data_IF_903975242505
#
_entry.id   IF_903975242505
#
_cell.length_a   1.000
_cell.length_b   1.000
_cell.length_c   1.000
_cell.angle_alpha   90.00
_cell.angle_beta   90.00
_cell.angle_gamma   90.00
#
_symmetry.space_group_name_H-M   'P 1'
#
loop_
_entity.id
_entity.type
_entity.pdbx_description
1 polymer ?
#
# COMPACT_ATOMS: atom_id res chain seq x y z
N UNK A 1 -8.65 -11.46 -11.81
CA UNK A 1 -8.34 -10.22 -11.74
C UNK A 1 -8.39 -8.86 -12.48
N UNK A 2 -8.16 -7.58 -12.00
CA UNK A 2 -8.54 -6.51 -12.70
C UNK A 2 -7.33 -6.76 -13.97
N UNK A 3 -7.50 -6.29 -15.38
CA UNK A 3 -6.58 -6.01 -16.01
C UNK A 3 -6.00 -4.50 -16.13
N UNK A 4 -4.72 -5.13 -15.64
CA UNK A 4 -3.65 -3.38 -15.76
C UNK A 4 -2.48 -3.54 -17.19
N UNK A 5 -2.09 -1.88 -17.00
CA UNK A 5 -1.13 -1.64 -18.15
C UNK A 5 -0.07 -2.80 -17.73
N UNK A 6 0.59 -3.07 -18.83
CA UNK A 6 1.83 -3.34 -18.81
C UNK A 6 3.36 -3.13 -17.85
N UNK A 7 3.46 -1.20 -18.06
CA UNK A 7 3.83 -0.97 -17.07
C UNK A 7 3.65 -1.24 -15.27
N UNK A 8 2.34 -1.65 -15.25
CA UNK A 8 1.81 -1.10 -13.82
C UNK A 8 2.22 -3.08 -13.97
N UNK A 9 1.59 -3.80 -14.62
CA UNK A 9 1.85 -4.93 -14.03
C UNK A 9 3.81 -5.67 -13.75
N UNK A 10 4.12 -4.54 -14.42
CA UNK A 10 5.93 -5.12 -14.20
C UNK A 10 6.08 -4.54 -12.76
N UNK A 11 5.97 -3.30 -12.42
CA UNK A 11 6.41 -2.78 -10.97
C UNK A 11 5.84 -3.91 -10.19
N UNK A 12 4.23 -4.35 -9.81
CA UNK A 12 3.63 -5.05 -9.37
C UNK A 12 3.85 -6.37 -8.79
N UNK A 13 4.57 -6.99 -9.96
CA UNK A 13 5.36 -8.10 -10.38
C UNK A 13 6.96 -8.53 -9.33
N UNK A 14 7.87 -7.11 -9.34
CA UNK A 14 8.63 -6.72 -8.64
C UNK A 14 8.52 -6.95 -7.65
N UNK A 15 7.32 -6.74 -7.36
CA UNK A 15 7.06 -6.79 -5.48
C UNK A 15 6.36 -7.88 -5.26
N UNK A 16 6.16 -8.92 -6.08
CA UNK A 16 5.57 -10.38 -5.92
C UNK A 16 5.82 -10.88 -4.52
N UNK A 17 7.34 -10.59 -4.52
CA UNK A 17 8.26 -11.71 -3.62
C UNK A 17 8.05 -11.19 -2.14
N UNK A 18 7.20 -10.25 -1.84
CA UNK A 18 6.56 -9.86 -0.78
C UNK A 18 5.25 -11.04 -0.10
N UNK A 19 4.49 -11.32 -1.04
CA UNK A 19 3.68 -11.64 -1.12
C UNK A 19 3.76 -13.55 -1.20
N UNK A 20 2.74 -14.26 -0.82
CA UNK A 20 2.41 -15.61 -1.56
C UNK A 20 1.50 -15.46 -2.70
N UNK A 21 1.49 -16.39 -3.52
CA UNK A 21 0.90 -16.40 -4.47
C UNK A 21 -0.63 -15.86 -4.73
N UNK A 22 -1.42 -16.06 -3.88
CA UNK A 22 -2.65 -15.95 -3.55
C UNK A 22 -3.15 -14.26 -2.61
N UNK A 23 -1.57 -13.95 -2.12
CA UNK A 23 -1.94 -13.04 -1.82
C UNK A 23 -1.68 -11.44 -2.53
N UNK A 24 -0.97 -11.99 -3.32
CA UNK A 24 -0.04 -11.15 -4.73
C UNK A 24 -1.38 -10.71 -5.44
N UNK A 25 -2.34 -11.73 -6.03
CA UNK A 25 -3.03 -11.30 -6.79
C UNK A 25 -4.14 -10.41 -6.10
N UNK A 26 -4.56 -10.73 -4.96
CA UNK A 26 -5.29 -9.86 -3.86
C UNK A 26 -5.02 -8.54 -3.68
N UNK A 27 -3.92 -8.61 -3.53
CA UNK A 27 -3.06 -6.98 -3.56
C UNK A 27 -2.86 -6.09 -4.56
N UNK A 28 -2.68 -6.84 -6.10
CA UNK A 28 -2.81 -6.37 -7.66
C UNK A 28 -4.04 -6.08 -7.31
N UNK A 29 -4.94 -6.41 -7.16
CA UNK A 29 -6.62 -6.09 -7.14
C UNK A 29 -7.14 -4.56 -6.23
N UNK A 30 -5.92 -5.08 -5.11
CA UNK A 30 -6.10 -3.78 -4.19
C UNK A 30 -6.06 -2.79 -4.35
N UNK A 31 -4.77 -2.62 -4.91
CA UNK A 31 -3.87 -1.66 -5.51
C UNK A 31 -4.43 -0.83 -6.90
N UNK A 32 -5.33 -1.72 -7.65
CA UNK A 32 -5.84 -1.51 -8.69
C UNK A 32 -7.22 -0.59 -8.47
N UNK A 33 -7.37 -0.87 -7.54
CA UNK A 33 -8.81 -0.43 -6.80
C UNK A 33 -8.57 0.92 -6.01
N UNK A 34 -6.97 0.76 -5.32
CA UNK A 34 -6.89 1.90 -4.57
C UNK A 34 -6.61 3.46 -6.14
N UNK A 35 -5.65 3.23 -6.52
CA UNK A 35 -5.36 4.02 -8.13
C UNK A 35 -6.36 4.19 -8.39
N UNK A 36 -7.95 3.46 -9.22
CA UNK A 36 -8.87 3.63 -9.86
C UNK A 36 -9.96 4.55 -9.08
N UNK A 37 -9.74 4.31 -7.67
CA UNK A 37 -10.62 5.29 -6.76
C UNK A 37 -10.37 6.63 -6.60
N UNK A 38 -11.58 7.64 -6.72
CA UNK A 38 -11.43 8.66 -6.11
C UNK A 38 -12.02 8.84 -4.72
N UNK A 39 -11.62 9.40 -4.15
CA UNK A 39 -12.28 9.92 -2.39
C UNK A 39 -11.47 8.72 -1.75
N UNK A 40 -12.47 8.38 -0.67
CA UNK A 40 -12.21 7.32 0.67
C UNK A 40 -11.88 6.04 0.04
N UNK A 41 -10.26 5.57 0.35
CA UNK A 41 -9.68 3.97 -0.26
C UNK A 41 -9.93 3.18 1.03
N UNK A 42 -11.27 2.90 1.23
CA UNK A 42 -11.97 1.97 2.11
C UNK A 42 -11.66 0.70 1.19
N UNK A 43 -11.56 -0.08 2.35
CA UNK A 43 -11.02 -1.44 1.41
C UNK A 43 -12.30 -2.43 1.14
N UNK A 44 -13.86 -2.49 0.85
CA UNK A 44 -14.79 -2.82 0.32
C UNK A 44 -14.38 -1.65 -0.95
N UNK A 45 -14.73 -0.20 -0.53
CA UNK A 45 -14.11 0.29 -1.74
C UNK A 45 -13.13 0.57 -2.91
N UNK A 46 -12.00 -0.32 -2.29
CA UNK A 46 -10.71 -0.79 -3.72
C UNK A 46 -11.65 -1.79 -4.00
N UNK A 47 -12.18 -2.82 -4.10
CA UNK A 47 -12.99 -4.35 -4.06
C UNK A 47 -13.82 -3.72 -4.95
N UNK A 48 -14.61 -2.60 -4.65
CA UNK A 48 -15.51 -2.15 -5.81
C UNK A 48 -14.76 -1.41 -6.73
N UNK A 49 -13.80 -0.55 -6.61
CA UNK A 49 -13.23 -0.02 -7.61
C UNK A 49 -12.68 -1.07 -8.54
N UNK A 50 -12.09 -2.21 -8.15
CA UNK A 50 -11.78 -3.43 -9.04
C UNK A 50 -12.34 -4.13 -9.93
N UNK A 51 -13.71 -3.71 -9.67
CA UNK A 51 -14.83 -4.16 -10.18
C UNK A 51 -14.74 -5.75 -9.90
N UNK A 52 -14.47 -6.44 -8.66
CA UNK A 52 -14.86 -7.47 -7.84
C UNK A 52 -15.86 -7.65 -7.03
N UNK A 53 -16.84 -6.32 -6.47
CA UNK A 53 -17.76 -6.94 -6.03
C UNK A 53 -18.66 -7.95 -6.39
N UNK A 54 -19.62 -8.52 -5.84
CA UNK A 54 -20.59 -9.43 -6.66
C UNK A 54 -19.89 -10.67 -7.31
N UNK A 55 -18.39 -10.63 -7.70
CA UNK A 55 -17.57 -11.54 -8.69
C UNK A 55 -16.94 -12.50 -8.04
N UNK A 56 -16.37 -11.93 -6.81
CA UNK A 56 -15.69 -12.82 -5.75
C UNK A 56 -15.60 -11.93 -3.96
N UNK A 57 -15.72 -12.67 -3.03
CA UNK A 57 -16.17 -12.39 -1.61
C UNK A 57 -15.00 -11.47 -1.12
N UNK A 58 -16.40 -10.34 -1.01
CA UNK A 58 -15.44 -9.47 -0.17
C UNK A 58 -14.51 -9.54 1.26
N UNK A 59 -14.28 -10.88 1.92
CA UNK A 59 -13.41 -11.45 2.72
C UNK A 59 -12.40 -11.17 2.28
N UNK A 60 -11.91 -11.53 1.11
CA UNK A 60 -10.49 -11.58 0.96
C UNK A 60 -9.92 -10.94 0.66
N UNK A 61 -10.74 -9.67 0.66
CA UNK A 61 -10.13 -7.93 0.72
C UNK A 61 -9.74 -7.58 2.20
N UNK A 62 -10.70 -8.34 2.66
CA UNK A 62 -10.35 -7.86 4.59
C UNK A 62 -9.13 -8.81 5.07
N UNK A 63 -9.26 -10.12 4.59
CA UNK A 63 -8.49 -10.98 4.77
C UNK A 63 -6.95 -10.76 4.70
N UNK A 64 -6.53 -10.07 3.69
CA UNK A 64 -5.45 -9.34 2.97
C UNK A 64 -4.67 -8.22 4.44
N UNK A 65 -5.66 -7.59 5.07
CA UNK A 65 -4.90 -6.71 5.81
C UNK A 65 -5.21 -7.46 7.27
N UNK A 66 -6.31 -8.52 7.51
CA UNK A 66 -6.10 -9.30 8.57
C UNK A 66 -5.56 -10.37 9.10
N UNK A 67 -5.21 -10.94 8.03
CA UNK A 67 -4.57 -12.50 8.20
C UNK A 67 -3.95 -12.84 7.05
N UNK A 68 -3.54 -12.31 5.77
CA UNK A 68 -2.37 -12.71 5.23
C UNK A 68 -1.16 -12.63 5.25
N UNK A 69 -0.60 -13.47 5.00
CA UNK A 69 1.22 -13.16 5.17
C UNK A 69 1.95 -12.61 4.41
N UNK A 70 2.24 -11.16 4.90
CA UNK A 70 3.00 -9.98 4.06
C UNK A 70 3.18 -9.14 5.37
N UNK A 71 4.34 -8.66 5.34
CA UNK A 71 4.92 -7.71 6.25
C UNK A 71 5.03 -6.22 5.47
N UNK A 72 5.00 -4.98 5.89
CA UNK A 72 4.90 -4.03 5.34
C UNK A 72 6.04 -3.00 4.90
N UNK A 73 7.32 -3.82 5.92
CA UNK A 73 8.74 -3.26 5.92
C UNK A 73 9.14 -4.08 4.75
N UNK A 74 8.92 -5.88 4.54
CA UNK A 74 9.74 -6.39 3.47
C UNK A 74 9.39 -5.92 1.99
N UNK A 75 7.80 -5.30 1.95
CA UNK A 75 7.24 -4.65 1.14
C UNK A 75 7.60 -3.55 0.36
N UNK A 76 8.08 -2.57 1.40
CA UNK A 76 8.91 -1.04 1.47
C UNK A 76 10.58 -1.08 1.09
N UNK A 77 10.83 -2.48 1.68
CA UNK A 77 12.78 -2.47 1.30
C UNK A 77 12.50 -2.83 -0.45
N UNK A 78 11.89 -3.51 -1.03
CA UNK A 78 11.60 -4.46 -2.31
C UNK A 78 11.46 -3.15 -3.16
N UNK A 79 10.18 -2.35 -2.72
CA UNK A 79 10.10 -1.00 -3.99
C UNK A 79 11.62 -0.26 -3.23
N UNK A 80 11.70 0.20 -2.44
CA UNK A 80 13.04 1.06 -2.51
C UNK A 80 14.22 0.31 -2.64
N UNK A 81 14.61 -1.07 -3.14
CA UNK A 81 15.66 -1.28 -4.34
C UNK A 81 15.36 -1.02 -5.88
N UNK A 82 14.21 -1.56 -5.98
CA UNK A 82 13.43 -1.30 -7.69
C UNK A 82 14.11 0.46 -7.85
N UNK A 83 13.52 1.28 -6.65
CA UNK A 83 13.80 2.58 -6.74
C UNK A 83 14.92 3.16 -7.27
N UNK A 84 15.92 2.53 -6.41
CA UNK A 84 17.40 2.59 -6.47
C UNK A 84 18.04 1.85 -7.72
N UNK A 85 18.09 0.85 -7.91
CA UNK A 85 18.06 0.10 -8.88
C UNK A 85 17.71 1.25 -10.19
N UNK A 86 16.81 1.62 -10.28
CA UNK A 86 16.14 2.36 -11.47
C UNK A 86 16.59 3.70 -11.77
N UNK A 87 17.00 4.70 -10.32
CA UNK A 87 16.43 5.90 -10.44
C UNK A 87 17.83 6.51 -10.31
N UNK A 88 18.82 5.88 -9.36
CA UNK A 88 19.92 6.30 -8.81
C UNK A 88 21.17 5.39 -9.19
N UNK A 89 22.02 6.49 -9.67
CA UNK A 89 23.17 6.60 -10.43
C UNK A 89 24.17 5.68 -9.86
N UNK A 90 24.54 4.27 -9.61
CA UNK A 90 25.67 3.16 -8.79
C UNK A 90 26.67 3.90 -8.22
N UNK A 91 27.22 4.99 -8.66
CA UNK A 91 28.43 5.48 -8.39
C UNK A 91 28.12 6.78 -7.87
N UNK A 92 27.05 7.44 -7.62
CA UNK A 92 26.44 8.73 -6.98
C UNK A 92 25.80 8.15 -5.84
N UNK A 93 26.26 8.92 -4.53
CA UNK A 93 25.91 8.70 -3.07
C UNK A 93 24.24 9.18 -3.04
N UNK A 94 23.58 8.22 -2.33
CA UNK A 94 21.96 8.38 -1.90
C UNK A 94 21.50 9.23 -1.26
N UNK A 95 20.95 10.33 -1.69
CA UNK A 95 20.81 11.36 -0.20
C UNK A 95 19.21 11.09 0.17
N UNK A 96 19.78 11.23 1.54
CA UNK A 96 18.34 10.72 2.59
C UNK A 96 17.82 11.63 2.59
N UNK A 97 16.70 12.25 2.93
CA UNK A 97 15.56 13.01 3.06
C UNK A 97 14.60 12.48 4.03
N UNK A 98 14.92 12.60 5.62
CA UNK A 98 13.76 12.13 6.39
C UNK A 98 13.13 13.13 7.26
N UNK A 99 11.82 12.73 7.20
CA UNK A 99 11.31 13.81 7.65
C UNK A 99 9.80 12.45 9.23
N UNK A 100 9.46 12.97 9.59
CA UNK A 100 8.38 12.32 10.43
C UNK A 100 7.02 12.95 10.31
N UNK A 101 5.79 12.15 9.36
CA UNK A 101 4.22 12.76 9.70
C UNK A 101 4.03 11.77 10.45
N UNK A 102 3.50 12.79 11.67
CA UNK A 102 1.82 12.01 12.31
C UNK A 102 0.93 11.61 12.12
N UNK A 103 0.51 10.18 11.96
CA UNK A 103 -0.71 9.56 11.64
C UNK A 103 -1.66 9.41 12.15
N UNK A 104 -2.74 10.80 12.35
CA UNK A 104 -3.37 10.94 13.40
C UNK A 104 -4.61 9.79 13.00
N UNK A 105 -4.96 8.69 13.68
CA UNK A 105 -5.63 7.82 13.79
C UNK A 105 -6.58 7.68 15.74
N UNK A 106 -7.72 7.32 15.24
CA UNK A 106 -8.90 7.22 16.59
C UNK A 106 -9.52 5.75 16.79
N UNK A 107 -9.78 5.55 17.63
CA UNK A 107 -10.83 4.44 17.51
C UNK A 107 -10.42 3.18 18.67
N UNK A 108 -11.32 2.35 19.49
CA UNK A 108 -10.72 1.37 20.43
C UNK A 108 -9.56 0.38 20.28
N UNK A 109 -9.58 0.01 18.85
CA UNK A 109 -8.15 -1.14 18.72
C UNK A 109 -6.94 -0.14 18.05
N UNK A 110 -7.02 1.28 18.19
CA UNK A 110 -5.64 2.03 18.14
C UNK A 110 -5.06 2.36 18.96
N UNK A 111 -3.88 1.08 19.06
CA UNK A 111 -2.95 1.68 20.45
C UNK A 111 -1.93 2.89 19.82
N UNK A 112 -1.76 3.74 21.31
CA UNK A 112 -1.14 5.19 21.12
C UNK A 112 -2.08 5.89 20.25
N UNK A 113 -4.03 5.96 20.35
CA UNK A 113 -4.21 7.11 20.33
C UNK A 113 -4.69 7.92 21.47
N UNK A 114 -3.42 8.84 21.23
CA UNK A 114 -2.98 9.86 22.05
C UNK A 114 -2.46 11.30 21.24
N UNK A 115 -3.07 11.99 22.09
CA UNK A 115 -2.96 13.93 21.12
C UNK A 115 -1.37 13.54 20.93
N UNK A 116 -0.94 13.61 19.90
CA UNK A 116 0.08 14.02 19.31
C UNK A 116 -0.03 15.19 19.16
N UNK A 117 1.22 16.04 19.57
CA UNK A 117 1.18 17.55 19.37
C UNK A 117 1.58 17.47 18.66
N UNK A 118 1.67 17.84 17.18
CA UNK A 118 2.28 18.93 15.71
C UNK A 118 2.67 19.90 15.98
N UNK A 119 3.55 20.14 16.20
CA UNK A 119 4.68 21.62 15.78
C UNK A 119 4.48 22.26 14.60
N UNK A 120 4.13 21.62 14.16
CA UNK A 120 3.79 22.14 12.61
C UNK A 120 2.20 22.78 12.49
N UNK A 121 1.51 22.55 12.86
CA UNK A 121 0.28 23.42 13.06
C UNK A 121 -0.62 24.55 13.61
N UNK A 122 0.10 25.48 13.02
CA UNK A 122 -0.52 26.63 13.50
C UNK A 122 -1.77 27.06 13.67
N UNK A 123 -1.91 27.41 14.56
CA UNK A 123 -3.85 27.99 15.63
C UNK A 123 -4.07 28.96 14.07
N UNK A 124 -5.34 28.29 13.79
CA UNK A 124 -6.35 29.78 12.80
C UNK A 124 -7.22 30.15 13.49
#
# INVERSE_FOLDING_TARGET
>A
MPVLPSSLTAILSLLGAAFTAPTAQTFEALFAGFVGRVGEHTVCGMWQAARLAGRLHHSRAHDFFARARWSPEELGLLLLDFLVARFVDPESPIRLAVDATVFGRSGRKVHGAVWHYDPAVVPG
#
